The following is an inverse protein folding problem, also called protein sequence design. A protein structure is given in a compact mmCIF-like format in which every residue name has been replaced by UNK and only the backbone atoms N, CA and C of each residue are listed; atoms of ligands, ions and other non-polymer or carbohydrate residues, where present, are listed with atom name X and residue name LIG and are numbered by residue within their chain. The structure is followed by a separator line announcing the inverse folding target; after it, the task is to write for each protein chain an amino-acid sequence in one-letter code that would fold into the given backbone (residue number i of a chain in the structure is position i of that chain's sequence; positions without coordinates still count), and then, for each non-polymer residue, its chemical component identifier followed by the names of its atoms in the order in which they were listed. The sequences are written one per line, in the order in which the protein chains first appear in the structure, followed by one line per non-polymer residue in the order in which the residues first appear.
data_IF_310118456168
#
_entry.id   IF_310118456168
#
_cell.length_a   1.000
_cell.length_b   1.000
_cell.length_c   1.000
_cell.angle_alpha   90.00
_cell.angle_beta   90.00
_cell.angle_gamma   90.00
#
_symmetry.space_group_name_H-M   'P 1'
#
loop_
_entity.id
_entity.type
_entity.pdbx_description
1 polymer ?
#
# COMPACT_ATOMS: atom_id res chain seq x y z
N UNK A 1 -14.97 58.82 -6.04
CA UNK A 1 -14.78 57.47 -6.65
C UNK A 1 -13.81 56.83 -6.54
N UNK A 2 -13.69 56.04 -5.59
CA UNK A 2 -12.58 55.05 -5.40
C UNK A 2 -12.96 54.13 -5.90
N UNK A 3 -12.25 53.08 -7.29
CA UNK A 3 -12.81 52.02 -8.41
C UNK A 3 -11.57 51.27 -7.17
N UNK A 4 -12.70 50.22 -6.86
CA UNK A 4 -11.88 49.04 -6.14
C UNK A 4 -11.51 48.13 -7.36
N UNK A 5 -10.56 47.81 -7.36
CA UNK A 5 -9.48 46.78 -7.93
C UNK A 5 -9.95 45.22 -7.29
N UNK A 6 -10.58 44.41 -7.96
CA UNK A 6 -10.89 43.22 -6.97
C UNK A 6 -9.07 42.63 -6.75
N UNK A 7 -8.58 42.80 -5.75
CA UNK A 7 -7.26 41.81 -5.41
C UNK A 7 -7.70 40.77 -5.31
N UNK A 8 -7.34 39.84 -6.45
CA UNK A 8 -7.58 38.21 -6.82
C UNK A 8 -6.17 38.04 -6.15
N UNK A 9 -5.85 38.18 -5.48
CA UNK A 9 -4.37 37.43 -5.15
C UNK A 9 -4.56 35.48 -5.86
N UNK A 10 -3.81 35.29 -6.67
CA UNK A 10 -3.98 34.08 -7.58
C UNK A 10 -3.74 32.95 -5.78
N UNK A 11 -4.03 31.84 -6.14
CA UNK A 11 -4.42 31.00 -5.23
C UNK A 11 -2.82 30.43 -5.32
N UNK A 12 -1.64 30.69 -4.25
CA UNK A 12 -0.44 29.91 -4.15
C UNK A 12 -0.74 28.37 -4.03
N UNK A 13 -1.40 28.02 -5.39
CA UNK A 13 -0.74 26.68 -5.15
C UNK A 13 -0.62 26.13 -6.47
N UNK A 14 0.61 25.55 -7.68
CA UNK A 14 0.82 25.39 -8.96
C UNK A 14 -0.11 24.51 -9.51
N UNK A 15 -1.41 23.69 -8.18
CA UNK A 15 -1.70 22.36 -8.79
C UNK A 15 -3.36 23.16 -9.35
N UNK A 16 -3.05 22.52 -10.40
CA UNK A 16 -4.72 22.52 -11.15
C UNK A 16 -5.73 21.56 -10.43
N UNK A 17 -7.01 21.96 -9.32
CA UNK A 17 -7.87 21.01 -9.34
C UNK A 17 -8.48 19.53 -9.57
N UNK A 18 -7.97 19.65 -11.21
CA UNK A 18 -8.39 18.41 -11.97
C UNK A 18 -6.84 17.83 -11.91
N UNK A 19 -5.52 18.07 -11.42
CA UNK A 19 -4.37 17.45 -11.41
C UNK A 19 -4.57 16.42 -10.38
N UNK A 20 -5.03 17.41 -9.09
CA UNK A 20 -4.97 17.00 -7.90
C UNK A 20 -6.12 15.56 -7.93
N UNK A 21 -7.37 15.81 -8.37
CA UNK A 21 -8.04 14.84 -8.61
C UNK A 21 -7.53 13.83 -9.52
N UNK A 22 -7.44 13.83 -10.57
CA UNK A 22 -6.22 12.80 -10.90
C UNK A 22 -5.09 11.68 -10.41
N UNK A 23 -4.50 12.67 -9.27
CA UNK A 23 -3.61 12.11 -8.60
C UNK A 23 -4.36 11.28 -7.58
N UNK A 24 -5.31 11.67 -6.66
CA UNK A 24 -6.34 10.80 -5.80
C UNK A 24 -6.88 9.84 -6.23
N UNK A 25 -7.54 10.37 -7.71
CA UNK A 25 -8.33 8.77 -8.18
C UNK A 25 -7.12 7.59 -8.71
N UNK A 26 -5.83 8.12 -9.06
CA UNK A 26 -4.87 6.79 -9.15
C UNK A 26 -4.43 6.51 -8.15
N UNK A 27 -4.21 7.68 -6.98
CA UNK A 27 -3.76 6.77 -5.42
C UNK A 27 -4.73 5.23 -5.35
N UNK A 28 -6.15 6.02 -4.86
CA UNK A 28 -7.55 5.15 -4.75
C UNK A 28 -7.30 3.90 -5.84
N UNK A 29 -7.39 3.98 -7.00
CA UNK A 29 -7.03 2.95 -7.65
C UNK A 29 -6.16 1.96 -7.25
N UNK A 30 -4.60 2.29 -6.09
CA UNK A 30 -4.01 1.18 -6.50
C UNK A 30 -3.90 0.74 -4.73
N UNK A 31 -4.94 1.24 -3.80
CA UNK A 31 -5.53 0.95 -2.79
C UNK A 31 -6.39 -0.36 -3.10
N UNK A 32 -7.44 -0.31 -4.21
CA UNK A 32 -7.93 -1.19 -4.70
C UNK A 32 -7.35 -2.83 -5.54
N UNK A 33 -6.35 -2.40 -5.71
CA UNK A 33 -5.52 -3.58 -6.51
C UNK A 33 -4.67 -3.81 -4.91
N UNK A 34 -4.67 -3.23 -4.23
CA UNK A 34 -3.62 -4.06 -2.96
C UNK A 34 -5.03 -4.32 -2.39
N UNK A 35 -6.32 -4.36 -2.06
CA UNK A 35 -7.45 -5.04 -1.51
C UNK A 35 -7.25 -6.34 -2.71
N UNK A 36 -7.30 -6.44 -3.55
CA UNK A 36 -7.66 -7.24 -5.01
C UNK A 36 -6.71 -8.33 -4.52
N UNK A 37 -5.73 -8.16 -4.33
CA UNK A 37 -4.11 -8.76 -4.05
C UNK A 37 -4.12 -9.46 -2.77
N UNK A 38 -4.64 -9.00 -1.84
CA UNK A 38 -4.43 -9.60 -0.34
C UNK A 38 -5.85 -10.63 -0.27
N UNK A 39 -6.80 -10.29 -0.97
CA UNK A 39 -8.15 -11.14 -1.08
C UNK A 39 -8.07 -12.30 -1.81
N UNK A 40 -6.95 -12.35 -2.78
CA UNK A 40 -6.61 -13.34 -3.69
C UNK A 40 -5.55 -14.07 -2.99
N UNK A 41 -4.54 -13.78 -2.56
CA UNK A 41 -4.23 -14.38 -1.63
C UNK A 41 -4.65 -15.05 -0.69
N UNK A 42 -5.27 -14.41 0.25
CA UNK A 42 -6.19 -15.54 1.60
C UNK A 42 -6.59 -16.39 0.92
N UNK A 43 -7.36 -16.52 -0.37
CA UNK A 43 -7.99 -17.89 -1.18
C UNK A 43 -6.67 -18.48 -1.38
N UNK A 44 -5.73 -18.34 -1.55
CA UNK A 44 -4.48 -19.25 -1.52
C UNK A 44 -3.71 -19.64 -0.10
N UNK A 45 -4.49 -19.11 1.07
CA UNK A 45 -3.13 -19.73 2.23
C UNK A 45 -1.85 -19.62 1.99
N UNK A 46 -1.62 -20.35 2.95
CA UNK A 46 -0.01 -21.05 2.69
C UNK A 46 0.68 -22.25 1.97
N UNK A 47 -0.41 -22.72 1.09
CA UNK A 47 -0.24 -24.02 0.06
C UNK A 47 0.05 -23.56 -1.18
N UNK A 48 0.99 -22.40 -1.55
CA UNK A 48 1.09 -22.06 -2.89
C UNK A 48 1.29 -22.85 -3.97
N UNK A 49 1.76 -24.56 -3.71
CA UNK A 49 1.84 -25.34 -4.93
C UNK A 49 0.87 -25.99 -4.64
N UNK A 50 -0.19 -26.40 -4.54
CA UNK A 50 -1.28 -27.23 -4.39
C UNK A 50 -1.89 -27.18 -6.07
N UNK A 51 -2.05 -28.17 -7.26
CA UNK A 51 -2.26 -28.18 -8.54
C UNK A 51 -3.82 -27.95 -8.29
N UNK A 52 -4.66 -27.86 -7.47
CA UNK A 52 -5.72 -27.88 -7.40
C UNK A 52 -6.20 -26.26 -6.81
N UNK A 53 -4.98 -25.35 -6.85
CA UNK A 53 -5.04 -24.33 -6.18
C UNK A 53 -4.35 -23.21 -7.27
N UNK A 54 -3.63 -23.78 -7.96
CA UNK A 54 -2.63 -23.11 -9.19
C UNK A 54 -3.73 -21.78 -9.94
N UNK A 55 -5.21 -22.00 -10.40
CA UNK A 55 -5.43 -21.24 -10.70
C UNK A 55 -5.52 -20.22 -9.82
N UNK A 56 -5.98 -19.99 -8.46
CA UNK A 56 -5.92 -19.37 -7.51
C UNK A 56 -4.74 -18.78 -7.34
N UNK A 57 -3.62 -19.71 -7.50
CA UNK A 57 -2.20 -18.70 -6.98
C UNK A 57 -1.54 -17.94 -8.24
N UNK A 58 -1.94 -18.32 -9.46
CA UNK A 58 -1.72 -17.37 -10.42
C UNK A 58 -2.83 -16.17 -10.65
N UNK A 59 -3.83 -15.89 -10.14
CA UNK A 59 -4.94 -15.07 -9.80
C UNK A 59 -3.92 -14.09 -8.72
N UNK A 60 -3.33 -14.49 -7.54
CA UNK A 60 -2.81 -13.65 -6.56
C UNK A 60 -1.59 -13.00 -6.92
N UNK A 61 -0.81 -13.77 -7.83
CA UNK A 61 0.64 -13.60 -8.18
C UNK A 61 0.31 -12.13 -9.81
N UNK A 62 -0.84 -12.48 -10.41
CA UNK A 62 -1.35 -11.29 -11.42
C UNK A 62 -1.69 -10.28 -10.95
N UNK A 63 -2.14 -10.48 -9.29
CA UNK A 63 -2.76 -8.79 -8.90
C UNK A 63 -1.88 -8.22 -8.02
N UNK A 64 -0.89 -9.01 -7.27
CA UNK A 64 0.35 -8.44 -6.67
C UNK A 64 1.44 -7.93 -8.19
N UNK A 65 1.70 -8.01 -8.94
CA UNK A 65 1.79 -7.49 -10.21
C UNK A 65 1.44 -6.58 -10.93
N UNK A 66 -0.02 -6.24 -11.06
CA UNK A 66 -0.86 -5.39 -11.49
C UNK A 66 -0.53 -4.34 -10.31
N UNK A 67 -0.81 -4.41 -9.20
CA UNK A 67 -0.52 -3.01 -8.12
C UNK A 67 1.01 -2.78 -7.91
N UNK A 68 1.90 -3.28 -8.13
CA UNK A 68 3.30 -3.22 -8.42
C UNK A 68 3.74 -2.35 -10.15
N UNK A 69 2.93 -2.46 -11.35
CA UNK A 69 2.76 -1.89 -12.38
C UNK A 69 2.43 -0.36 -12.01
N UNK A 70 0.75 -0.60 -11.97
CA UNK A 70 0.25 0.78 -11.37
C UNK A 70 0.76 1.54 -10.57
N UNK A 71 1.12 1.28 -9.41
CA UNK A 71 2.17 2.19 -8.43
C UNK A 71 3.62 2.79 -9.45
N UNK A 72 4.11 1.92 -9.79
CA UNK A 72 5.22 2.72 -10.26
C UNK A 72 4.53 3.61 -12.02
N UNK A 73 3.55 3.39 -12.69
CA UNK A 73 2.95 4.34 -13.29
C UNK A 73 2.10 5.69 -12.67
N UNK A 74 2.05 5.18 -11.68
CA UNK A 74 1.51 6.54 -10.57
C UNK A 74 2.73 7.33 -10.46
N UNK A 75 3.71 6.77 -10.08
CA UNK A 75 4.89 7.92 -9.63
C UNK A 75 5.83 8.13 -10.69
N UNK A 76 5.49 7.53 -12.01
CA UNK A 76 5.90 8.51 -13.44
C UNK A 76 5.11 9.82 -13.62
N UNK A 77 4.12 9.67 -12.95
CA UNK A 77 3.35 11.51 -13.31
C UNK A 77 3.97 12.69 -12.34
N UNK A 78 3.81 13.59 -13.64
CA UNK A 78 4.20 14.87 -13.05
C UNK A 78 3.56 15.68 -11.94
N UNK A 79 4.08 16.31 -11.12
CA UNK A 79 3.78 16.88 -10.40
C UNK A 79 2.62 16.38 -9.24
N UNK A 80 3.34 15.59 -8.91
CA UNK A 80 3.18 14.45 -7.64
C UNK A 80 3.24 15.27 -6.27
N UNK A 81 2.72 15.51 -5.59
CA UNK A 81 2.72 16.08 -3.97
C UNK A 81 3.63 15.55 -3.51
N UNK A 82 4.20 15.81 -2.37
CA UNK A 82 5.73 14.50 -1.72
C UNK A 82 5.01 13.73 -0.72
N UNK A 83 3.40 13.78 -0.66
CA UNK A 83 3.04 12.75 0.58
C UNK A 83 1.89 11.41 -0.76
N UNK A 84 1.93 12.06 -1.73
CA UNK A 84 1.78 11.21 -2.58
C UNK A 84 2.91 10.24 -2.99
N UNK A 85 3.48 10.78 -3.22
CA UNK A 85 5.02 10.52 -3.45
C UNK A 85 5.09 9.03 -2.93
N UNK A 86 5.48 9.66 -1.70
CA UNK A 86 6.04 9.08 -0.30
C UNK A 86 5.14 7.83 0.02
N UNK A 87 3.62 7.69 -0.27
CA UNK A 87 2.79 6.93 -0.42
C UNK A 87 3.18 5.40 -1.28
N UNK A 88 3.46 5.82 -2.57
CA UNK A 88 3.76 5.26 -3.53
C UNK A 88 5.07 4.30 -3.33
N UNK A 89 5.83 5.19 -3.00
CA UNK A 89 6.99 4.63 -2.63
C UNK A 89 7.09 3.55 -1.35
N UNK A 90 6.09 3.63 -0.45
CA UNK A 90 6.06 2.82 0.45
C UNK A 90 5.58 1.89 0.52
N UNK A 91 4.20 1.74 -0.29
CA UNK A 91 3.84 0.94 -1.46
C UNK A 91 4.91 0.04 -2.15
N UNK A 92 5.75 0.22 -2.73
CA UNK A 92 7.13 -0.40 -3.35
C UNK A 92 7.64 -0.98 -2.47
N UNK A 93 8.09 -0.46 -1.95
CA UNK A 93 8.75 -1.03 -0.42
C UNK A 93 7.96 -2.24 -0.43
N UNK A 94 6.89 -2.69 0.36
CA UNK A 94 6.35 -3.58 0.65
C UNK A 94 6.31 -5.00 -0.54
N UNK A 95 5.97 -4.10 -1.57
CA UNK A 95 5.59 -4.86 -2.28
C UNK A 95 6.83 -5.88 -3.45
N UNK A 96 8.01 -4.98 -3.30
CA UNK A 96 9.36 -5.30 -3.25
C UNK A 96 10.02 -6.05 -2.40
N UNK A 97 10.06 -6.17 -1.07
CA UNK A 97 10.30 -6.44 -0.21
C UNK A 97 10.41 -8.15 -0.10
N UNK A 98 11.87 -8.63 -0.33
CA UNK A 98 12.23 -10.03 -0.40
C UNK A 98 12.75 -10.32 0.98
N UNK A 99 12.17 -9.94 1.52
CA UNK A 99 12.68 -10.03 3.14
C UNK A 99 13.73 -9.57 3.59
N UNK A 100 14.47 -8.13 3.06
CA UNK A 100 15.50 -7.67 3.09
C UNK A 100 15.77 -6.28 4.17
N UNK A 101 14.65 -6.03 4.48
CA UNK A 101 14.85 -4.88 5.90
C UNK A 101 13.25 -4.60 6.45
N UNK A 102 13.04 -5.58 6.94
CA UNK A 102 11.40 -5.83 7.96
C UNK A 102 11.59 -4.34 9.20
N UNK A 103 12.40 -4.31 9.44
CA UNK A 103 12.43 -2.69 10.58
C UNK A 103 12.12 -1.83 9.67
N UNK A 104 12.56 -1.55 8.33
CA UNK A 104 11.88 -0.29 7.22
C UNK A 104 11.09 -0.65 7.05
N UNK A 105 10.36 -1.48 6.70
CA UNK A 105 8.93 -1.87 6.39
C UNK A 105 7.83 -1.17 7.15
N UNK A 106 8.37 -2.25 8.84
CA UNK A 106 7.50 -1.28 9.74
C UNK A 106 7.29 0.15 10.12
N UNK A 107 8.74 1.25 9.42
CA UNK A 107 7.91 2.54 9.54
C UNK A 107 7.54 2.77 8.23
N UNK A 108 6.23 1.98 7.46
CA UNK A 108 5.87 3.03 6.40
C UNK A 108 4.11 3.11 6.89
N UNK A 109 3.73 2.41 7.43
CA UNK A 109 2.51 2.51 8.45
C UNK A 109 2.58 3.58 9.13
N UNK A 110 3.48 3.92 9.81
CA UNK A 110 3.90 4.98 10.61
C UNK A 110 3.96 6.24 10.00
N UNK A 111 4.83 6.34 8.82
CA UNK A 111 5.29 7.08 7.86
C UNK A 111 3.31 8.15 7.41
N UNK A 112 3.25 7.31 6.83
CA UNK A 112 1.35 7.67 6.35
C UNK A 112 0.72 7.92 7.51
N UNK A 113 0.81 7.37 8.27
CA UNK A 113 -0.02 8.07 9.19
C UNK A 113 0.40 9.18 10.16
N UNK A 114 1.56 9.43 9.86
CA UNK A 114 2.37 10.62 9.99
C UNK A 114 2.19 11.83 9.24
N UNK A 115 1.54 11.74 7.70
CA UNK A 115 1.36 12.29 6.98
C UNK A 115 0.06 12.73 7.06
N UNK A 116 -0.40 11.99 7.08
CA UNK A 116 -2.11 11.27 7.24
C UNK A 116 -2.27 12.76 8.32
N UNK A 117 -2.18 12.86 9.47
CA UNK A 117 -1.93 13.72 10.55
C UNK A 117 -1.54 15.44 10.36
N UNK A 118 -0.50 15.38 9.14
CA UNK A 118 -0.08 16.72 8.96
C UNK A 118 -1.07 17.41 7.97
N UNK A 119 -1.88 16.23 6.86
CA UNK A 119 -2.07 16.92 6.14
C UNK A 119 -3.71 17.48 6.80
N UNK A 120 -4.21 16.40 7.59
CA UNK A 120 -5.81 16.43 8.62
C UNK A 120 -5.90 18.19 9.30
N UNK A 121 -4.60 18.69 9.57
CA UNK A 121 -4.18 20.19 9.99
C UNK A 121 -4.68 21.06 9.05
N UNK A 122 -5.02 20.53 7.90
CA UNK A 122 -5.37 21.57 6.80
C UNK A 122 -7.33 21.25 6.80
N UNK A 123 -7.43 22.42 6.57
CA UNK A 123 -9.63 22.41 6.82
C UNK A 123 -9.87 22.61 5.42
N UNK A 124 -9.33 21.58 4.18
CA UNK A 124 -9.57 21.80 2.90
C UNK A 124 -9.97 20.53 2.33
N UNK A 125 -10.81 20.55 1.45
CA UNK A 125 -11.37 18.82 0.68
C UNK A 125 -10.31 18.30 0.15
N UNK A 126 -8.70 18.53 -0.29
CA UNK A 126 -8.23 18.17 -0.84
C UNK A 126 -7.65 17.29 0.29
N UNK A 127 -6.87 17.66 1.56
CA UNK A 127 -6.36 17.54 2.51
C UNK A 127 -7.28 16.42 3.38
N UNK A 128 -8.74 16.51 3.49
CA UNK A 128 -9.44 15.77 3.78
C UNK A 128 -9.45 14.48 2.99
N UNK A 129 -9.33 14.36 1.42
CA UNK A 129 -9.77 12.83 0.79
C UNK A 129 -7.98 12.42 1.13
N UNK A 130 -6.90 13.18 1.05
CA UNK A 130 -5.63 12.53 0.86
C UNK A 130 -5.73 12.04 2.14
N UNK A 131 -5.92 13.21 3.52
CA UNK A 131 -5.96 12.33 5.13
C UNK A 131 -6.70 11.05 4.59
N UNK A 132 -7.69 10.61 4.65
CA UNK A 132 -8.65 9.59 4.45
C UNK A 132 -7.98 8.22 3.98
N UNK A 133 -7.32 8.62 2.39
CA UNK A 133 -6.28 7.68 1.84
C UNK A 133 -5.35 7.35 2.20
N UNK A 134 -4.25 7.97 2.87
CA UNK A 134 -3.38 8.03 3.79
C UNK A 134 -3.49 7.14 4.92
N UNK A 135 -4.43 7.07 5.45
CA UNK A 135 -4.79 6.31 6.86
C UNK A 135 -5.61 5.27 6.33
N UNK A 136 -5.86 5.21 5.63
CA UNK A 136 -6.35 3.58 4.67
C UNK A 136 -5.21 2.94 4.78
N UNK A 137 -4.46 3.26 3.63
CA UNK A 137 -3.35 2.49 3.01
C UNK A 137 -2.51 2.29 4.45
N UNK A 138 -2.57 3.11 5.62
CA UNK A 138 -1.35 2.82 6.56
C UNK A 138 -1.87 1.47 7.33
N UNK A 139 -3.06 1.61 7.29
CA UNK A 139 -3.84 0.23 8.30
C UNK A 139 -3.69 -0.80 7.26
N UNK A 140 -4.04 -0.50 6.30
CA UNK A 140 -3.25 -2.10 4.65
C UNK A 140 -2.51 -2.72 5.09
N UNK A 141 -0.94 -1.92 5.05
CA UNK A 141 0.16 -1.98 4.92
C UNK A 141 0.25 -2.61 6.20
N UNK A 142 -0.41 -2.09 7.37
CA UNK A 142 0.18 -2.53 8.64
C UNK A 142 0.03 -4.14 8.95
N UNK A 143 -1.41 -4.47 8.36
CA UNK A 143 -1.92 -5.70 8.28
C UNK A 143 -0.92 -6.70 7.31
N UNK A 144 -0.69 -6.73 6.04
CA UNK A 144 0.03 -7.11 5.36
C UNK A 144 1.88 -7.70 6.07
N UNK A 145 1.87 -6.41 6.62
CA UNK A 145 3.17 -6.45 7.48
C UNK A 145 3.67 -7.56 8.56
N UNK A 146 2.28 -7.52 9.32
CA UNK A 146 2.20 -8.28 10.88
C UNK A 146 1.41 -9.46 10.13
N UNK A 147 0.97 -10.10 9.00
CA UNK A 147 0.92 -11.21 8.18
C UNK A 147 1.92 -11.66 8.04
N UNK A 148 2.96 -11.75 7.57
CA UNK A 148 3.88 -11.80 6.81
C UNK A 148 4.98 -12.25 8.03
N UNK A 149 5.29 -11.34 9.07
CA UNK A 149 6.00 -11.60 10.69
C UNK A 149 5.16 -12.66 10.90
N UNK A 150 3.91 -13.06 10.82
CA UNK A 150 3.33 -14.20 11.57
C UNK A 150 3.79 -15.87 10.49
N UNK A 151 3.72 -15.44 9.49
CA UNK A 151 4.04 -16.62 8.72
C UNK A 151 5.43 -17.04 8.53
N UNK A 152 6.39 -16.14 9.06
CA UNK A 152 8.11 -16.52 9.37
C UNK A 152 8.84 -16.81 10.49
N UNK A 153 7.81 -17.36 11.36
CA UNK A 153 7.87 -18.11 12.91
C UNK A 153 7.17 -19.50 12.52
N UNK A 154 7.90 -19.96 12.23
CA UNK A 154 7.50 -21.58 12.09
C UNK A 154 7.83 -22.29 13.68
N UNK A 155 6.62 -22.15 14.11
CA UNK A 155 6.83 -22.98 15.33
C UNK A 155 7.85 -24.36 15.56
N UNK A 156 8.86 -24.77 16.24
CA UNK A 156 9.74 -25.62 16.48
C UNK A 156 9.80 -26.83 16.87
N UNK A 157 8.17 -27.00 16.96
CA UNK A 157 8.05 -28.59 17.39
C UNK A 157 7.14 -28.97 16.28
N UNK A 158 7.61 -29.49 15.13
CA UNK A 158 7.36 -30.78 14.31
C UNK A 158 9.09 -31.56 14.37
N UNK A 159 9.11 -31.86 15.81
CA UNK A 159 9.93 -33.01 15.91
C UNK A 159 9.78 -34.52 14.78
N UNK A 160 9.88 -34.70 13.67
CA UNK A 160 9.96 -35.44 12.88
C UNK A 160 11.37 -36.55 13.39
N UNK A 161 10.70 -37.30 14.45
CA UNK A 161 11.53 -38.52 14.56
C UNK A 161 12.01 -39.69 13.33
N UNK A 162 12.75 -39.67 12.93
CA UNK A 162 13.05 -40.74 12.16
C UNK A 162 13.25 -42.12 12.58
N UNK A 163 12.73 -42.93 13.60
CA UNK A 163 13.36 -43.53 14.37
C UNK A 163 12.70 -44.41 15.28
N UNK A 164 11.34 -44.66 15.17
CA UNK A 164 10.27 -45.62 15.91
C UNK A 164 10.36 -46.64 15.25
N UNK A 165 10.82 -47.92 16.10
CA UNK A 165 11.46 -49.12 15.21
C UNK A 165 10.13 -50.24 14.87
N UNK A 166 10.53 -50.26 14.07
CA UNK A 166 9.03 -51.86 13.40
C UNK A 166 9.53 -52.94 14.53
N UNK A 167 8.56 -53.06 15.21
CA UNK A 167 8.10 -54.37 15.88
C UNK A 167 8.09 -55.45 15.29
N UNK A 168 8.63 -56.49 15.46
CA UNK A 168 8.41 -58.14 15.62
C UNK A 168 7.42 -59.01 14.57
#
# INVERSE_FOLDING_TARGET
MAMHAPITTPPLSGTCPESFFRDADALDAIIDQLHEAIDAEALVGDQFFDIALSDLAHKAAYAWETCETATLRFLARPHLGDAHVLAAEHVLDVLQDRGLDHDRLRTAPVSLMRAACRSAARVDLESLVLTRQLSHLSSLLSVIIEDSETAADPDPETVFDPGAPSHG
#
